data_IF_159488046310
#
_entry.id   IF_159488046310
#
_cell.length_a   1.000
_cell.length_b   1.000
_cell.length_c   1.000
_cell.angle_alpha   90.00
_cell.angle_beta   90.00
_cell.angle_gamma   90.00
#
_symmetry.space_group_name_H-M   'P 1'
#
loop_
_entity.id
_entity.type
_entity.pdbx_description
1 polymer ?
#
# COMPACT_ATOMS: atom_id res chain seq x y z
N UNK A 1 29.52 5.21 -5.27
CA UNK A 1 28.48 5.27 -5.77
C UNK A 1 27.31 6.47 -5.08
N UNK A 2 26.63 7.63 -5.48
CA UNK A 2 26.19 8.37 -4.90
C UNK A 2 24.52 7.91 -4.60
N UNK A 3 24.21 7.95 -3.17
CA UNK A 3 23.57 7.51 -2.23
C UNK A 3 21.99 8.17 -2.70
N UNK A 4 21.31 7.07 -2.87
CA UNK A 4 19.77 7.81 -3.13
C UNK A 4 19.39 8.66 -1.58
N UNK A 5 19.23 10.25 -2.11
CA UNK A 5 18.83 10.30 -0.65
C UNK A 5 17.07 10.36 -0.14
N UNK A 6 16.88 9.89 1.23
CA UNK A 6 15.68 9.99 1.89
C UNK A 6 15.42 11.24 2.83
N UNK A 7 14.36 11.61 1.53
CA UNK A 7 13.35 12.92 1.58
C UNK A 7 12.63 13.03 3.12
N UNK A 8 11.78 12.03 3.37
CA UNK A 8 10.86 12.11 4.59
C UNK A 8 12.17 11.06 6.18
N UNK A 9 12.96 11.73 5.83
CA UNK A 9 14.15 10.67 7.04
C UNK A 9 13.66 11.10 8.36
N UNK A 10 12.86 12.48 8.78
CA UNK A 10 11.95 13.20 9.65
C UNK A 10 11.42 12.85 10.29
N UNK A 11 10.38 11.51 9.04
CA UNK A 11 8.96 11.53 9.58
C UNK A 11 8.81 10.03 9.61
N UNK A 12 8.57 9.98 11.24
CA UNK A 12 8.04 8.61 11.76
C UNK A 12 7.19 8.60 12.75
N UNK A 13 6.42 7.29 12.63
CA UNK A 13 5.46 6.78 13.50
C UNK A 13 5.69 6.23 14.89
N UNK A 14 5.68 6.51 15.51
CA UNK A 14 5.94 6.06 17.18
C UNK A 14 4.54 5.92 17.68
N UNK A 15 5.09 4.66 19.25
CA UNK A 15 4.11 4.59 19.59
C UNK A 15 3.94 5.44 21.42
N UNK A 16 2.98 6.58 21.52
CA UNK A 16 3.18 7.10 22.71
C UNK A 16 3.92 6.34 23.93
N UNK A 17 4.42 6.73 24.62
CA UNK A 17 4.76 6.05 25.60
C UNK A 17 4.20 7.07 27.08
N UNK A 18 3.84 8.13 26.49
CA UNK A 18 3.04 8.94 27.55
C UNK A 18 2.10 9.91 26.90
N UNK A 19 1.17 10.35 27.69
CA UNK A 19 0.08 11.73 27.12
C UNK A 19 0.99 12.73 26.71
N UNK A 20 1.07 12.87 25.08
CA UNK A 20 1.22 13.87 24.04
C UNK A 20 0.50 14.57 24.07
N UNK A 21 0.91 15.72 23.88
CA UNK A 21 -0.58 17.05 22.81
C UNK A 21 -0.31 16.81 21.53
N UNK A 22 -1.16 16.91 20.59
CA UNK A 22 -1.37 16.93 19.20
C UNK A 22 -0.66 18.63 18.91
N UNK A 23 0.19 18.76 17.82
CA UNK A 23 0.68 20.13 17.42
C UNK A 23 0.01 20.74 16.63
N UNK A 24 -0.86 20.37 15.92
CA UNK A 24 -1.82 20.75 15.09
C UNK A 24 -3.05 21.11 16.00
N UNK A 25 -3.42 20.18 16.68
CA UNK A 25 -4.83 20.87 17.48
C UNK A 25 -4.17 21.05 18.78
N UNK A 26 -4.77 21.84 20.07
CA UNK A 26 -4.10 21.67 21.37
C UNK A 26 -5.13 21.20 21.84
N UNK A 27 -6.44 20.59 21.51
CA UNK A 27 -7.92 20.26 22.47
C UNK A 27 -7.46 18.42 22.04
N UNK A 28 -6.47 18.32 21.43
CA UNK A 28 -6.42 16.86 20.96
C UNK A 28 -5.10 16.29 21.71
N UNK A 29 -5.54 15.26 22.54
CA UNK A 29 -4.35 14.34 23.29
C UNK A 29 -4.30 13.03 22.65
N UNK A 30 -2.78 12.66 22.42
CA UNK A 30 -2.55 11.31 22.02
C UNK A 30 -2.06 10.44 23.36
N UNK A 31 -2.86 9.67 23.71
CA UNK A 31 -2.94 8.87 25.21
C UNK A 31 -1.63 7.29 24.89
N UNK A 32 -1.01 7.32 25.87
CA UNK A 32 -0.30 6.41 26.07
C UNK A 32 -0.48 5.19 25.26
N UNK A 33 0.03 4.35 24.20
CA UNK A 33 0.16 3.35 23.69
C UNK A 33 -0.35 4.15 22.74
N UNK A 34 -0.76 5.02 22.11
CA UNK A 34 -1.43 5.23 21.12
C UNK A 34 -0.26 5.49 19.59
N UNK A 35 -0.40 4.90 18.50
CA UNK A 35 0.36 5.52 17.81
C UNK A 35 0.47 6.81 16.85
N UNK A 36 1.25 8.01 16.52
CA UNK A 36 0.95 8.88 16.39
C UNK A 36 2.12 9.01 15.35
N UNK A 37 2.17 10.36 14.43
CA UNK A 37 2.87 10.43 13.60
C UNK A 37 3.58 11.95 14.45
N UNK A 38 5.34 11.19 14.17
CA UNK A 38 6.40 12.25 15.08
C UNK A 38 7.20 12.80 13.74
N UNK A 39 6.84 14.26 13.96
CA UNK A 39 8.23 14.80 12.81
C UNK A 39 9.32 15.84 13.55
N UNK A 40 10.45 15.37 13.47
CA UNK A 40 11.65 15.78 14.08
C UNK A 40 12.52 16.84 13.58
N UNK A 41 12.53 17.87 14.04
CA UNK A 41 13.78 18.81 13.34
C UNK A 41 15.35 18.79 13.32
N UNK A 42 16.34 18.43 12.30
CA UNK A 42 17.48 18.50 12.27
C UNK A 42 18.47 18.94 13.16
N UNK A 43 18.19 20.14 13.88
CA UNK A 43 18.81 20.93 14.29
C UNK A 43 18.66 20.61 15.78
N UNK A 44 17.26 19.59 16.44
CA UNK A 44 17.33 20.23 18.02
C UNK A 44 16.53 18.56 18.29
N UNK A 45 16.01 18.78 19.73
CA UNK A 45 15.69 17.71 20.50
C UNK A 45 13.70 17.76 20.13
N UNK A 46 13.51 18.93 19.40
CA UNK A 46 12.11 19.21 19.43
C UNK A 46 11.32 18.04 18.45
N UNK A 47 10.64 17.59 18.91
CA UNK A 47 9.74 16.77 18.08
C UNK A 47 8.22 17.47 18.03
N UNK A 48 7.45 16.95 17.09
CA UNK A 48 5.72 17.17 16.43
C UNK A 48 5.22 16.63 16.56
N UNK A 49 4.49 15.96 17.81
CA UNK A 49 3.60 14.79 17.93
C UNK A 49 2.43 15.31 16.94
N UNK A 50 1.81 14.41 16.42
CA UNK A 50 0.09 14.67 15.54
C UNK A 50 -0.62 13.38 15.76
N UNK A 51 -1.51 13.47 16.31
CA UNK A 51 -2.80 12.33 16.71
C UNK A 51 -2.82 11.59 15.25
N UNK A 52 -3.78 10.54 15.56
CA UNK A 52 -4.26 9.89 13.81
C UNK A 52 -4.99 10.72 13.17
N UNK A 53 -5.77 11.53 13.69
CA UNK A 53 -7.16 12.38 12.85
C UNK A 53 -6.22 13.91 12.40
N UNK A 54 -4.99 14.42 13.14
CA UNK A 54 -4.57 15.12 12.39
C UNK A 54 -3.58 14.96 11.43
N UNK A 55 -2.92 13.62 11.52
CA UNK A 55 -1.62 12.78 10.92
C UNK A 55 -2.66 13.19 9.44
N UNK A 56 -3.25 11.88 9.28
CA UNK A 56 -4.26 11.84 7.95
C UNK A 56 -4.19 12.52 6.37
N UNK A 57 -4.62 14.03 6.96
CA UNK A 57 -4.53 15.12 6.11
C UNK A 57 -3.05 15.51 5.75
N UNK A 58 -2.69 15.37 6.65
CA UNK A 58 -1.35 15.98 6.27
C UNK A 58 0.05 15.05 5.28
N UNK A 59 -0.23 13.67 5.68
CA UNK A 59 0.41 12.56 4.98
C UNK A 59 -0.71 12.38 3.33
N UNK A 60 -2.04 13.20 3.74
CA UNK A 60 -2.86 12.91 1.79
C UNK A 60 -1.99 14.22 1.34
N UNK A 61 -1.38 15.38 2.07
CA UNK A 61 -1.37 16.57 1.12
C UNK A 61 0.11 15.99 0.80
N UNK A 62 1.20 15.29 1.59
CA UNK A 62 2.53 14.91 1.31
C UNK A 62 2.49 13.92 0.54
N UNK A 63 1.40 12.85 0.19
CA UNK A 63 1.65 11.60 -0.81
C UNK A 63 1.02 12.50 -2.29
N UNK A 64 0.24 13.81 -2.05
CA UNK A 64 -0.26 14.35 -3.15
C UNK A 64 1.03 15.32 -3.90
N UNK A 65 1.94 15.60 -3.33
CA UNK A 65 3.33 16.70 -3.69
C UNK A 65 3.82 15.66 -4.39
N UNK A 66 4.03 14.28 -3.58
CA UNK A 66 5.22 13.38 -4.01
C UNK A 66 4.99 12.81 -5.77
N UNK A 67 3.44 12.23 -5.67
CA UNK A 67 2.97 12.03 -6.93
C UNK A 67 3.26 13.09 -8.09
N UNK A 68 2.57 14.32 -7.66
CA UNK A 68 3.03 15.37 -8.72
C UNK A 68 4.51 15.41 -8.96
N UNK A 69 5.44 15.65 -8.13
CA UNK A 69 7.09 15.62 -8.50
C UNK A 69 7.39 14.07 -9.36
N UNK A 70 6.66 13.51 -8.83
CA UNK A 70 6.70 12.58 -9.74
C UNK A 70 6.53 12.38 -11.01
N UNK A 71 5.54 12.86 -10.98
CA UNK A 71 4.38 13.23 -12.84
C UNK A 71 5.08 14.23 -13.82
N UNK A 72 5.43 15.35 -12.93
CA UNK A 72 6.64 16.46 -13.58
C UNK A 72 7.88 15.99 -13.80
N UNK A 73 8.65 14.99 -13.15
CA UNK A 73 9.67 14.47 -13.76
C UNK A 73 10.29 13.27 -14.57
N UNK A 74 8.90 13.02 -14.53
CA UNK A 74 8.80 11.37 -15.23
C UNK A 74 7.55 11.04 -16.29
N UNK A 75 7.13 12.37 -16.90
CA UNK A 75 5.82 12.04 -17.39
C UNK A 75 6.13 10.77 -18.20
N UNK A 76 6.45 10.08 -18.75
CA UNK A 76 6.68 9.15 -19.69
C UNK A 76 6.51 7.46 -18.75
N UNK A 77 6.68 7.50 -17.53
CA UNK A 77 6.23 6.31 -16.76
C UNK A 77 5.05 6.25 -16.13
N UNK A 78 3.78 7.62 -16.65
CA UNK A 78 2.71 7.80 -16.65
C UNK A 78 1.91 6.99 -17.95
N UNK A 79 2.75 7.31 -19.27
CA UNK A 79 2.52 7.01 -20.42
C UNK A 79 2.43 5.39 -20.31
N UNK A 80 3.58 5.11 -20.12
CA UNK A 80 4.02 3.27 -19.88
C UNK A 80 3.17 2.53 -19.06
N UNK A 81 2.56 2.76 -18.19
CA UNK A 81 1.28 2.26 -17.04
C UNK A 81 0.27 2.44 -17.46
N UNK A 82 0.05 3.64 -18.60
CA UNK A 82 -1.06 3.78 -19.57
C UNK A 82 -1.70 2.26 -20.50
N UNK A 83 0.15 2.68 -21.08
CA UNK A 83 -0.10 1.48 -22.58
C UNK A 83 -0.01 -0.27 -21.67
N UNK A 84 0.40 -0.01 -20.46
CA UNK A 84 0.48 -1.62 -19.98
C UNK A 84 -1.16 -2.10 -19.32
N UNK A 85 -1.54 -0.97 -18.87
CA UNK A 85 -3.60 -0.96 -18.72
C UNK A 85 -4.21 -0.93 -20.08
N UNK A 86 -3.59 -1.20 -21.28
CA UNK A 86 -4.20 -0.62 -22.45
C UNK A 86 -4.02 -2.19 -23.49
N UNK A 87 -3.43 -2.99 -22.43
CA UNK A 87 -3.05 -4.14 -23.41
C UNK A 87 -4.74 -5.28 -23.58
N UNK A 88 -4.35 -5.74 -24.71
CA UNK A 88 -5.65 -6.08 -25.03
C UNK A 88 -5.68 -7.26 -24.53
N UNK A 89 -6.65 -8.11 -24.19
CA UNK A 89 -6.64 -9.23 -23.58
C UNK A 89 -6.51 -10.35 -24.23
N UNK A 90 -5.51 -10.79 -24.75
CA UNK A 90 -5.07 -11.93 -25.95
C UNK A 90 -6.10 -12.43 -26.01
N UNK A 91 -6.06 -12.48 -27.70
CA UNK A 91 -7.16 -13.13 -28.22
C UNK A 91 -7.39 -14.63 -27.96
N UNK A 92 -6.32 -15.17 -27.53
CA UNK A 92 -6.68 -16.65 -26.60
C UNK A 92 -7.22 -16.88 -25.64
N UNK A 93 -7.15 -15.92 -24.61
CA UNK A 93 -8.12 -15.82 -23.37
C UNK A 93 -9.42 -15.15 -23.90
N UNK A 94 -9.54 -14.51 -24.90
CA UNK A 94 -11.21 -14.58 -25.36
C UNK A 94 -12.08 -15.41 -26.10
N UNK A 95 -10.86 -16.14 -26.78
CA UNK A 95 -11.27 -17.74 -27.60
C UNK A 95 -11.67 -18.52 -25.97
N UNK A 96 -10.61 -18.52 -25.05
CA UNK A 96 -11.08 -19.78 -23.87
C UNK A 96 -12.37 -19.54 -23.20
N UNK A 97 -12.50 -18.33 -23.32
CA UNK A 97 -14.05 -17.61 -22.09
C UNK A 97 -15.16 -18.05 -23.71
N UNK A 98 -14.92 -17.60 -24.51
CA UNK A 98 -16.57 -18.54 -25.70
C UNK A 98 -16.24 -19.64 -25.73
N UNK A 99 -15.13 -20.52 -25.65
CA UNK A 99 -14.80 -22.17 -25.38
C UNK A 99 -15.40 -22.23 -24.17
N UNK A 100 -15.47 -21.88 -22.79
CA UNK A 100 -16.31 -22.23 -21.73
C UNK A 100 -17.50 -21.91 -22.02
N UNK A 101 -17.68 -20.37 -21.94
CA UNK A 101 -19.39 -20.18 -22.06
C UNK A 101 -20.16 -21.04 -22.74
N UNK A 102 -19.29 -22.10 -24.06
CA UNK A 102 -20.47 -22.82 -25.09
C UNK A 102 -20.19 -24.66 -24.16
N UNK A 103 -19.30 -24.44 -23.16
CA UNK A 103 -19.49 -25.77 -22.44
C UNK A 103 -20.55 -25.77 -20.83
N UNK A 104 -20.46 -24.66 -20.79
CA UNK A 104 -21.39 -24.35 -19.64
C UNK A 104 -22.62 -23.68 -19.72
N UNK A 105 -23.21 -23.37 -21.17
CA UNK A 105 -24.53 -22.82 -21.87
C UNK A 105 -24.83 -21.41 -20.68
N UNK A 106 -23.79 -20.85 -19.98
CA UNK A 106 -24.47 -19.33 -19.51
C UNK A 106 -23.20 -18.87 -19.48
N UNK A 107 -23.75 -17.46 -19.79
CA UNK A 107 -21.95 -16.61 -19.64
C UNK A 107 -21.25 -16.75 -18.17
N UNK A 108 -20.14 -16.92 -18.31
CA UNK A 108 -18.84 -16.78 -17.22
C UNK A 108 -17.98 -15.49 -16.88
N UNK A 109 -18.23 -15.31 -15.94
CA UNK A 109 -17.09 -14.34 -15.35
C UNK A 109 -16.05 -14.97 -15.39
N UNK A 110 -15.12 -14.64 -15.86
CA UNK A 110 -13.87 -15.25 -15.33
C UNK A 110 -12.93 -13.85 -15.23
N UNK A 111 -12.70 -13.95 -13.62
CA UNK A 111 -11.55 -13.14 -13.29
C UNK A 111 -10.11 -13.50 -13.32
N UNK A 112 -9.44 -12.87 -14.06
CA UNK A 112 -7.94 -13.07 -14.58
C UNK A 112 -7.23 -12.19 -13.23
N UNK A 113 -6.59 -12.72 -12.62
CA UNK A 113 -5.74 -12.91 -12.25
C UNK A 113 -5.47 -12.12 -10.35
N UNK A 114 -5.66 -12.59 -9.37
CA UNK A 114 -5.03 -12.71 -8.26
C UNK A 114 -4.13 -13.10 -8.67
N UNK A 115 -2.72 -13.03 -8.42
CA UNK A 115 -1.59 -14.01 -7.81
C UNK A 115 -1.54 -14.93 -6.89
N UNK A 116 -1.97 -15.72 -6.74
CA UNK A 116 -1.81 -16.62 -5.73
C UNK A 116 -0.23 -16.77 -5.40
N UNK A 117 0.31 -16.14 -4.58
CA UNK A 117 1.36 -17.06 -4.28
C UNK A 117 1.65 -18.05 -3.69
N UNK A 118 2.47 -19.12 -3.77
CA UNK A 118 2.61 -20.10 -3.27
C UNK A 118 2.10 -20.35 -2.05
N UNK A 119 1.59 -21.22 -1.27
CA UNK A 119 0.89 -22.06 -0.30
C UNK A 119 1.79 -23.01 -0.01
N UNK A 120 2.94 -22.80 0.78
CA UNK A 120 3.24 -23.82 1.25
C UNK A 120 2.69 -24.89 1.83
N UNK A 121 2.65 -26.33 1.02
CA UNK A 121 1.86 -27.40 1.92
C UNK A 121 2.56 -28.10 2.83
N UNK A 122 1.90 -28.00 4.08
CA UNK A 122 2.27 -28.78 5.47
C UNK A 122 1.49 -30.16 5.02
N UNK A 123 2.18 -31.24 4.99
CA UNK A 123 1.71 -32.38 4.67
C UNK A 123 1.99 -33.14 6.32
N UNK A 124 0.62 -32.91 7.34
CA UNK A 124 0.11 -33.68 8.32
C UNK A 124 -0.21 -34.95 7.41
N UNK A 125 0.20 -36.06 7.38
CA UNK A 125 -0.41 -37.17 6.96
C UNK A 125 -0.55 -38.19 7.97
N UNK A 126 -2.12 -37.81 8.89
CA UNK A 126 -2.64 -39.04 9.70
C UNK A 126 -3.64 -39.92 8.75
N UNK A 127 -2.52 -41.28 8.96
CA UNK A 127 -3.78 -41.97 8.54
C UNK A 127 -3.67 -43.84 9.30
N UNK A 128 -4.52 -43.73 9.76
CA UNK A 128 -5.31 -44.72 10.95
C UNK A 128 -5.72 -45.82 9.94
N UNK A 129 -5.92 -47.14 9.72
CA UNK A 129 -6.34 -48.15 10.87
C UNK A 129 -5.97 -49.25 10.11
N UNK A 130 -5.84 -50.57 10.90
CA UNK A 130 -6.44 -52.18 10.69
C UNK A 130 -5.43 -52.65 9.75
N UNK A 131 -4.79 -53.85 9.93
CA UNK A 131 -5.22 -55.12 10.93
C UNK A 131 -4.08 -56.02 10.57
#
# INVERSE_FOLDING_TARGET
MAKVRQILKHVHVEIAKGTRRCRRNRDHRIRAGEPCLVIRDDAGPYSKNYCRECALPILKLCAADLRRFRDVLFPDLIEQAKTVARRPVTTEAVTIRKDVERIVGRPVNVTLGVPIRDRRIVSDAGGEEKQ
#
